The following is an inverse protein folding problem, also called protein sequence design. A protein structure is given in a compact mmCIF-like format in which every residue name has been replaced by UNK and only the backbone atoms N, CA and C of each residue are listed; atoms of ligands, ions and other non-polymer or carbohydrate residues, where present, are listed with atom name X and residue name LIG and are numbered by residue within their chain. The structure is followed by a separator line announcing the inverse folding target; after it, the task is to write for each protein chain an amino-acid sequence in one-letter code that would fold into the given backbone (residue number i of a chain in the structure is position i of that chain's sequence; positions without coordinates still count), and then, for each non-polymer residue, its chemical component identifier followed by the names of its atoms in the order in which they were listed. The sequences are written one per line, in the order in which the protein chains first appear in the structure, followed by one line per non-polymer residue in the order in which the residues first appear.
data_IF_588999033619
#
_entry.id   IF_588999033619
#
_cell.length_a   1.000
_cell.length_b   1.000
_cell.length_c   1.000
_cell.angle_alpha   90.00
_cell.angle_beta   90.00
_cell.angle_gamma   90.00
#
_symmetry.space_group_name_H-M   'P 1'
#
loop_
_entity.id
_entity.type
_entity.pdbx_description
1 polymer ?
#
# COMPACT_ATOMS: atom_id res chain seq x y z
N UNK A 1 -9.33 9.67 -3.51
CA UNK A 1 -8.80 10.39 -2.43
C UNK A 1 -8.00 12.09 -2.72
N UNK A 2 -6.75 11.79 -3.54
CA UNK A 2 -6.66 12.93 -4.34
C UNK A 2 -7.17 13.78 -4.58
N UNK A 3 -7.67 13.39 -5.56
CA UNK A 3 -8.97 14.34 -5.96
C UNK A 3 -10.31 15.10 -5.01
N UNK A 4 -10.24 14.17 -4.42
CA UNK A 4 -11.40 14.85 -3.11
C UNK A 4 -10.35 15.70 -2.27
N UNK A 5 -9.00 15.55 -1.69
CA UNK A 5 -8.14 16.31 -1.57
C UNK A 5 -7.99 18.14 -2.08
N UNK A 6 -7.97 17.80 -3.27
CA UNK A 6 -7.80 18.91 -4.52
C UNK A 6 -8.73 19.86 -4.76
N UNK A 7 -10.01 19.11 -5.10
CA UNK A 7 -11.37 19.91 -5.53
C UNK A 7 -12.56 20.18 -4.36
N UNK A 8 -12.57 19.49 -2.97
CA UNK A 8 -13.18 19.30 -2.35
C UNK A 8 -12.95 19.96 -1.14
N UNK A 9 -11.55 20.44 -0.96
CA UNK A 9 -11.43 21.91 -0.02
C UNK A 9 -10.44 22.84 -0.72
N UNK A 10 -10.81 23.87 -0.16
CA UNK A 10 -10.20 25.34 -0.35
C UNK A 10 -8.47 24.90 -0.41
N UNK A 11 -7.99 25.76 -1.41
CA UNK A 11 -6.57 25.54 -1.28
C UNK A 11 -5.94 26.70 0.67
N UNK A 12 -5.26 25.66 1.19
CA UNK A 12 -4.99 25.74 2.62
C UNK A 12 -5.90 25.14 3.09
N UNK A 13 -6.69 24.34 3.11
CA UNK A 13 -7.68 24.07 4.33
C UNK A 13 -6.88 22.59 4.41
N UNK A 14 -7.00 21.92 5.94
CA UNK A 14 -6.11 20.76 6.47
C UNK A 14 -7.38 19.96 5.86
N UNK A 15 -7.35 18.79 5.22
CA UNK A 15 -7.38 17.53 4.60
C UNK A 15 -8.30 16.87 6.08
N UNK A 16 -9.52 16.77 6.33
CA UNK A 16 -9.72 16.40 7.66
C UNK A 16 -10.67 14.96 6.87
N UNK A 17 -10.17 13.38 8.10
CA UNK A 17 -10.49 12.16 7.44
C UNK A 17 -11.86 11.96 7.52
N UNK A 18 -12.70 11.20 6.55
CA UNK A 18 -13.29 10.70 6.84
C UNK A 18 -14.56 11.06 5.48
N UNK A 19 -13.96 11.61 4.53
CA UNK A 19 -15.00 11.84 2.89
C UNK A 19 -15.59 10.46 2.62
N UNK A 20 -14.46 9.70 2.79
CA UNK A 20 -15.02 8.40 1.88
C UNK A 20 -16.06 7.85 2.41
N UNK A 21 -15.45 7.70 4.20
CA UNK A 21 -15.94 6.56 4.98
C UNK A 21 -17.85 7.26 5.35
N UNK A 22 -17.66 8.74 4.81
CA UNK A 22 -18.98 9.51 4.93
C UNK A 22 -19.82 9.07 4.18
N UNK A 23 -19.16 8.72 2.59
CA UNK A 23 -19.64 8.69 1.17
C UNK A 23 -20.43 6.80 1.07
N UNK A 24 -19.81 6.00 2.34
CA UNK A 24 -19.85 4.64 1.30
C UNK A 24 -21.43 4.60 2.54
N UNK A 25 -21.95 5.37 3.92
CA UNK A 25 -22.98 5.05 4.39
C UNK A 25 -24.16 5.13 3.93
N UNK A 26 -23.79 6.69 2.83
CA UNK A 26 -24.67 7.27 1.92
C UNK A 26 -24.95 6.18 0.80
N UNK A 27 -24.11 5.39 0.04
CA UNK A 27 -24.32 4.60 -0.71
C UNK A 27 -24.93 3.31 -0.27
N UNK A 28 -24.78 2.85 1.24
CA UNK A 28 -25.76 1.74 1.89
C UNK A 28 -27.13 2.09 1.96
N UNK A 29 -27.21 3.34 2.08
CA UNK A 29 -28.31 4.37 2.41
C UNK A 29 -29.44 4.12 0.73
N UNK A 30 -29.01 4.59 -0.11
CA UNK A 30 -29.48 4.58 -1.50
C UNK A 30 -29.78 3.43 -1.85
N UNK A 31 -28.79 2.31 -1.97
CA UNK A 31 -28.76 1.35 -3.18
C UNK A 31 -28.82 -0.33 -2.02
N UNK A 32 -28.56 0.50 -0.20
CA UNK A 32 -29.12 -1.17 0.59
C UNK A 32 -30.33 -2.16 0.18
N UNK A 33 -31.06 -0.92 -0.89
CA UNK A 33 -32.82 -2.07 -1.04
C UNK A 33 -32.61 -3.05 -2.22
N UNK A 34 -31.61 -2.42 -3.09
CA UNK A 34 -31.25 -2.88 -4.28
C UNK A 34 -30.74 -3.97 -4.20
N UNK A 35 -29.47 -3.58 -3.22
CA UNK A 35 -28.12 -4.83 -3.02
C UNK A 35 -28.33 -4.98 -1.16
N UNK A 36 -29.02 -5.94 -1.30
CA UNK A 36 -29.08 -6.14 0.37
C UNK A 36 -27.48 -6.28 1.41
N UNK A 37 -27.10 -7.40 0.11
CA UNK A 37 -25.74 -7.41 0.94
C UNK A 37 -24.77 -6.01 1.59
N UNK A 38 -25.53 -5.01 0.75
CA UNK A 38 -24.52 -4.18 1.02
C UNK A 38 -24.87 -3.67 2.70
N UNK A 39 -26.32 -4.11 3.21
CA UNK A 39 -26.63 -4.14 4.57
C UNK A 39 -26.23 -5.12 5.41
N UNK A 40 -25.97 -6.56 4.89
CA UNK A 40 -25.50 -7.04 5.94
C UNK A 40 -24.91 -8.47 5.29
N UNK A 41 -23.93 -8.99 5.13
CA UNK A 41 -23.05 -10.37 4.35
C UNK A 41 -23.31 -11.11 5.23
N UNK A 42 -24.35 -11.99 5.13
CA UNK A 42 -24.67 -13.35 5.92
C UNK A 42 -23.26 -14.37 5.71
N UNK A 43 -23.00 -14.17 6.23
CA UNK A 43 -21.23 -15.41 6.82
C UNK A 43 -20.19 -14.75 6.93
N UNK A 44 -20.22 -13.54 6.92
CA UNK A 44 -19.03 -12.47 7.01
C UNK A 44 -18.88 -11.52 8.13
N UNK A 45 -17.90 -11.44 9.11
CA UNK A 45 -18.16 -10.31 9.96
C UNK A 45 -17.86 -8.73 9.85
N UNK A 46 -18.29 -8.80 8.21
CA UNK A 46 -18.17 -7.15 7.74
C UNK A 46 -19.23 -6.55 7.77
N UNK A 47 -19.73 -5.38 8.33
CA UNK A 47 -20.79 -4.59 8.67
C UNK A 47 -20.59 -3.28 7.96
N UNK A 48 -21.03 -2.51 7.35
CA UNK A 48 -21.19 -1.14 6.97
C UNK A 48 -20.13 -0.08 7.72
N UNK A 49 -20.41 -0.51 8.94
CA UNK A 49 -19.58 0.11 10.15
C UNK A 49 -18.28 -0.02 9.87
N UNK A 50 -17.65 -1.42 9.68
CA UNK A 50 -16.50 -2.25 9.46
C UNK A 50 -15.95 -1.23 8.15
N UNK A 51 -16.65 -1.60 7.27
CA UNK A 51 -16.22 -0.92 5.69
C UNK A 51 -15.72 0.47 5.88
N UNK A 52 -16.72 1.24 6.63
CA UNK A 52 -17.10 2.79 6.80
C UNK A 52 -15.55 3.07 7.20
N UNK A 53 -15.25 1.96 8.69
CA UNK A 53 -14.03 1.99 9.26
C UNK A 53 -12.91 1.70 8.60
N UNK A 54 -12.63 0.85 7.82
CA UNK A 54 -11.80 0.37 6.67
C UNK A 54 -11.38 0.95 5.89
N UNK A 55 -12.28 1.90 5.52
CA UNK A 55 -12.30 3.28 4.35
C UNK A 55 -11.17 4.40 5.43
N UNK A 56 -12.05 4.89 6.61
CA UNK A 56 -11.17 5.63 7.35
C UNK A 56 -9.99 5.40 7.87
N UNK A 57 -9.03 3.88 7.62
CA UNK A 57 -8.03 4.07 8.32
C UNK A 57 -7.09 3.92 7.22
N UNK A 58 -7.48 3.65 5.38
CA UNK A 58 -6.53 3.35 4.21
C UNK A 58 -6.77 5.06 4.21
N UNK A 59 -7.71 6.03 4.37
CA UNK A 59 -7.80 7.30 4.03
C UNK A 59 -6.98 7.75 4.39
N UNK A 60 -6.72 7.63 5.96
CA UNK A 60 -5.53 8.52 6.87
C UNK A 60 -4.31 7.81 6.21
N UNK A 61 -4.39 6.77 6.18
CA UNK A 61 -2.61 5.88 5.83
C UNK A 61 -2.48 6.58 4.67
N UNK A 62 -3.00 6.56 3.53
CA UNK A 62 -3.11 7.48 2.04
C UNK A 62 -2.46 8.67 2.02
N UNK A 63 -3.70 9.35 3.03
CA UNK A 63 -2.81 11.03 2.91
C UNK A 63 -1.37 11.47 3.80
N UNK A 64 -1.11 10.51 4.85
CA UNK A 64 -0.08 10.67 5.29
C UNK A 64 0.98 10.21 4.38
N UNK A 65 1.06 9.47 3.54
CA UNK A 65 2.06 9.12 2.07
C UNK A 65 2.35 10.44 0.59
N UNK A 66 0.58 10.84 0.48
CA UNK A 66 0.27 11.38 -0.12
C UNK A 66 0.95 12.83 0.03
N UNK A 67 0.75 13.68 0.74
CA UNK A 67 1.69 14.75 1.45
C UNK A 67 3.11 14.50 0.88
N UNK A 68 3.90 13.92 1.48
CA UNK A 68 5.30 13.54 0.95
C UNK A 68 5.90 13.08 -0.14
N UNK A 69 4.41 12.23 -0.93
CA UNK A 69 4.68 11.93 -1.89
C UNK A 69 4.47 13.27 -3.15
N UNK A 70 3.48 14.70 -2.86
CA UNK A 70 3.54 15.56 -3.64
C UNK A 70 4.59 16.43 -3.35
N UNK A 71 5.14 16.44 -2.02
CA UNK A 71 6.41 17.28 -2.26
C UNK A 71 7.84 16.53 -2.93
N UNK A 72 7.59 15.25 -2.77
CA UNK A 72 8.98 14.53 -3.52
C UNK A 72 8.43 14.88 -5.01
N UNK A 73 7.45 14.60 -5.60
CA UNK A 73 7.15 15.12 -7.15
C UNK A 73 7.49 16.33 -7.52
N UNK A 74 6.97 17.21 -7.03
CA UNK A 74 7.60 19.14 -7.43
C UNK A 74 8.74 18.99 -7.47
N UNK A 75 9.48 18.10 -6.63
CA UNK A 75 11.57 18.15 -6.34
C UNK A 75 11.66 17.66 -8.32
N UNK A 76 11.41 16.36 -8.08
CA UNK A 76 11.43 15.85 -9.26
C UNK A 76 10.88 16.00 -10.55
N UNK A 77 9.62 16.66 -10.64
CA UNK A 77 9.54 17.67 -11.99
C UNK A 77 10.45 18.87 -11.96
N UNK A 78 10.45 19.76 -11.05
CA UNK A 78 11.75 20.57 -11.34
C UNK A 78 12.75 20.24 -11.53
N UNK A 79 13.34 19.41 -11.32
CA UNK A 79 14.62 18.55 -12.08
C UNK A 79 14.65 18.24 -13.17
N UNK A 80 13.49 17.49 -13.54
CA UNK A 80 13.28 17.03 -15.28
C UNK A 80 12.87 17.89 -15.94
N UNK A 81 12.54 19.34 -15.59
CA UNK A 81 11.95 20.08 -16.42
C UNK A 81 12.96 20.50 -17.93
N UNK A 82 14.26 20.33 -17.99
CA UNK A 82 14.65 20.60 -19.05
C UNK A 82 14.89 19.29 -20.06
N UNK A 83 14.30 18.12 -19.67
CA UNK A 83 14.21 17.32 -20.64
C UNK A 83 12.32 16.82 -20.89
N UNK A 84 11.29 17.93 -19.77
CA UNK A 84 10.30 18.03 -20.75
C UNK A 84 9.32 16.43 -20.01
N UNK A 85 9.80 15.51 -19.08
CA UNK A 85 9.31 14.49 -19.20
C UNK A 85 10.03 13.98 -17.64
N UNK A 86 9.21 13.29 -16.59
CA UNK A 86 9.60 12.67 -15.31
C UNK A 86 10.00 11.38 -15.43
N UNK A 87 11.62 11.31 -15.25
CA UNK A 87 12.58 9.77 -15.71
C UNK A 87 11.46 8.85 -15.06
N UNK A 88 11.92 7.48 -16.04
CA UNK A 88 11.37 6.26 -15.13
C UNK A 88 11.61 6.13 -13.72
N UNK A 89 13.03 6.49 -13.77
CA UNK A 89 13.57 6.55 -12.11
C UNK A 89 13.20 7.15 -11.03
N UNK A 90 12.63 8.05 -11.29
CA UNK A 90 12.04 9.46 -10.27
C UNK A 90 10.75 8.61 -10.20
N UNK A 91 9.89 7.98 -11.28
CA UNK A 91 8.41 7.52 -11.10
C UNK A 91 8.40 6.38 -10.48
N UNK A 92 9.23 5.36 -10.74
CA UNK A 92 9.62 4.16 -10.00
C UNK A 92 9.78 4.50 -8.25
N UNK A 93 10.55 5.59 -8.09
CA UNK A 93 10.65 5.88 -6.81
C UNK A 93 9.82 6.63 -5.98
N UNK A 94 9.32 7.55 -7.18
CA UNK A 94 8.02 7.68 -6.36
C UNK A 94 6.80 6.74 -5.87
N UNK A 95 6.61 5.56 -6.74
CA UNK A 95 6.09 4.61 -6.70
C UNK A 95 6.49 3.48 -5.63
N UNK A 96 7.35 2.85 -5.52
CA UNK A 96 8.24 2.35 -4.37
C UNK A 96 8.19 2.84 -3.32
N UNK A 97 8.71 4.18 -3.00
CA UNK A 97 9.57 4.70 -1.69
C UNK A 97 8.50 5.46 -1.15
N UNK A 98 7.61 6.13 -2.07
CA UNK A 98 6.95 7.18 -1.48
C UNK A 98 5.32 6.53 -1.67
N UNK A 99 5.07 5.45 -1.97
CA UNK A 99 3.96 4.97 -1.93
C UNK A 99 2.66 5.85 -2.98
N UNK A 100 3.49 6.43 -3.96
CA UNK A 100 2.88 7.36 -4.66
C UNK A 100 2.30 6.87 -6.27
N UNK A 101 0.79 6.37 -6.52
CA UNK A 101 0.89 5.53 -7.62
C UNK A 101 1.52 6.01 -8.83
N UNK A 102 1.25 5.38 -9.64
CA UNK A 102 2.01 6.19 -11.32
C UNK A 102 0.93 7.02 -11.96
N UNK A 103 -0.28 6.36 -11.55
CA UNK A 103 -1.58 7.58 -12.09
C UNK A 103 -1.37 8.55 -11.41
N UNK A 104 -1.11 9.07 -10.63
CA UNK A 104 -0.89 10.32 -9.72
C UNK A 104 -0.39 11.08 -10.26
N UNK A 105 1.32 10.46 -10.58
CA UNK A 105 2.43 11.08 -11.20
C UNK A 105 2.05 11.39 -12.56
N UNK A 106 1.43 10.61 -13.42
CA UNK A 106 1.27 10.97 -14.78
C UNK A 106 0.16 12.27 -14.87
N UNK A 107 -0.92 12.36 -14.13
CA UNK A 107 -1.83 13.45 -13.93
C UNK A 107 -1.09 14.50 -13.14
N UNK A 108 -0.43 14.41 -12.30
CA UNK A 108 0.35 15.80 -12.20
C UNK A 108 1.01 16.08 -12.69
N UNK A 109 1.96 15.18 -13.75
CA UNK A 109 3.19 15.80 -14.76
C UNK A 109 2.15 16.57 -15.70
N UNK A 110 0.98 16.28 -16.14
CA UNK A 110 0.29 16.83 -17.18
C UNK A 110 -0.20 18.04 -16.74
N UNK A 111 -0.71 18.12 -15.71
CA UNK A 111 -0.99 19.56 -15.03
C UNK A 111 0.07 20.17 -14.72
N UNK A 112 1.74 19.87 -15.48
CA UNK A 112 2.69 20.90 -15.11
C UNK A 112 3.37 20.78 -16.35
N UNK A 113 2.72 20.69 -17.69
CA UNK A 113 3.60 20.35 -19.46
C UNK A 113 4.02 19.56 -19.34
N UNK A 114 4.43 18.51 -18.04
CA UNK A 114 5.46 17.13 -18.30
C UNK A 114 4.96 16.02 -18.83
N UNK A 115 5.74 14.95 -19.76
CA UNK A 115 5.42 13.79 -19.67
C UNK A 115 5.52 12.75 -18.52
N UNK A 116 5.80 11.63 -18.36
CA UNK A 116 6.10 10.84 -17.62
C UNK A 116 6.96 9.50 -18.61
N UNK A 117 7.88 8.95 -18.00
CA UNK A 117 8.99 7.89 -18.87
C UNK A 117 8.30 6.92 -18.45
N UNK A 118 7.27 6.00 -18.73
CA UNK A 118 6.20 4.50 -18.47
C UNK A 118 7.37 4.03 -19.36
N UNK A 119 8.31 3.86 -20.32
CA UNK A 119 9.14 3.12 -20.66
C UNK A 119 10.21 2.92 -19.55
N UNK A 120 10.71 3.79 -19.16
CA UNK A 120 11.90 3.43 -18.25
C UNK A 120 11.27 3.14 -16.82
N UNK A 121 10.06 3.58 -16.60
CA UNK A 121 9.44 2.67 -15.03
C UNK A 121 8.71 1.61 -15.41
N UNK A 122 8.79 1.07 -16.19
CA UNK A 122 8.38 -0.78 -16.69
C UNK A 122 9.87 -1.28 -16.69
N UNK A 123 11.34 -0.75 -16.85
CA UNK A 123 12.24 -0.89 -16.69
C UNK A 123 12.54 -1.20 -15.35
N UNK A 124 12.92 -0.67 -14.75
CA UNK A 124 12.71 -0.33 -13.27
C UNK A 124 11.67 -1.27 -12.21
N UNK A 125 10.63 -1.59 -12.79
CA UNK A 125 10.10 -2.23 -12.29
C UNK A 125 10.29 -3.53 -12.49
N UNK A 126 10.86 -3.74 -14.22
CA UNK A 126 11.37 -5.40 -14.30
C UNK A 126 12.28 -5.73 -13.41
N UNK A 127 13.40 -4.94 -13.09
CA UNK A 127 14.65 -4.90 -12.37
C UNK A 127 14.51 -5.26 -11.50
N UNK A 128 13.50 -4.42 -9.87
CA UNK A 128 12.88 -4.97 -8.70
C UNK A 128 12.30 -6.21 -8.92
N UNK A 129 11.57 -7.11 -9.79
CA UNK A 129 11.20 -8.09 -10.07
C UNK A 129 12.31 -9.56 -10.21
N UNK A 130 12.92 -9.01 -11.32
CA UNK A 130 13.69 -9.96 -11.33
C UNK A 130 15.13 -9.85 -9.98
N UNK A 131 15.38 -8.92 -9.12
CA UNK A 131 16.26 -8.68 -8.16
C UNK A 131 15.21 -10.06 -7.13
N UNK A 132 14.07 -9.64 -6.45
CA UNK A 132 13.31 -10.40 -5.87
C UNK A 132 13.09 -12.05 -6.41
N UNK A 133 13.67 -12.27 -7.54
CA UNK A 133 13.27 -14.07 -8.18
C UNK A 133 14.76 -14.16 -7.90
N UNK A 134 15.37 -13.55 -7.41
CA UNK A 134 17.20 -14.20 -7.21
C UNK A 134 18.15 -14.25 -8.61
N UNK A 135 17.46 -13.97 -9.48
CA UNK A 135 18.16 -14.15 -10.93
C UNK A 135 19.01 -12.93 -11.02
N UNK A 136 19.66 -12.39 -9.92
CA UNK A 136 20.55 -11.73 -9.92
C UNK A 136 21.95 -12.12 -9.61
N UNK A 137 22.94 -12.24 -10.96
CA UNK A 137 24.13 -13.03 -11.22
C UNK A 137 25.18 -11.83 -10.21
N UNK A 138 25.42 -12.78 -9.24
CA UNK A 138 27.28 -12.78 -8.38
C UNK A 138 27.47 -10.87 -8.41
N UNK A 139 26.94 -11.24 -6.58
CA UNK A 139 27.78 -10.01 -6.42
C UNK A 139 27.36 -9.72 -4.69
N UNK A 140 27.77 -10.24 -4.05
CA UNK A 140 28.51 -9.31 -2.32
C UNK A 140 27.26 -9.29 -1.40
N UNK A 141 26.95 -10.51 -0.69
CA UNK A 141 26.06 -10.55 0.83
C UNK A 141 25.16 -10.77 0.55
N UNK A 142 24.31 -11.88 1.18
CA UNK A 142 23.40 -12.86 1.54
C UNK A 142 23.42 -12.07 3.06
N UNK A 143 22.77 -11.12 3.65
CA UNK A 143 22.33 -11.36 5.34
C UNK A 143 21.54 -12.12 5.17
N UNK A 144 22.10 -13.25 5.93
CA UNK A 144 21.29 -14.42 6.60
C UNK A 144 20.84 -13.94 7.98
N UNK A 145 19.32 -13.79 7.69
CA UNK A 145 18.50 -13.46 9.55
C UNK A 145 18.10 -14.38 9.74
N UNK A 146 18.94 -15.06 10.89
CA UNK A 146 18.85 -16.34 11.62
C UNK A 146 17.40 -15.86 12.02
N UNK A 147 16.14 -17.05 12.19
CA UNK A 147 15.08 -16.82 12.76
C UNK A 147 15.18 -17.98 13.95
N UNK A 148 15.94 -17.35 15.31
CA UNK A 148 15.61 -17.71 16.80
C UNK A 148 15.33 -17.02 17.29
N UNK A 149 13.90 -16.26 17.64
CA UNK A 149 13.47 -15.91 18.79
C UNK A 149 11.69 -16.13 18.23
N UNK A 150 11.07 -17.42 18.05
CA UNK A 150 10.12 -17.60 18.71
C UNK A 150 9.93 -19.33 19.14
N UNK A 151 10.73 -19.14 20.13
CA UNK A 151 9.60 -20.28 21.15
C UNK A 151 9.97 -20.30 22.96
N UNK A 152 9.90 -19.10 23.22
CA UNK A 152 9.21 -19.26 24.82
C UNK A 152 7.33 -18.96 25.22
N UNK A 153 6.56 -19.83 25.23
CA UNK A 153 5.72 -19.74 26.58
C UNK A 153 5.11 -21.53 27.10
N UNK A 154 4.80 -21.57 28.05
CA UNK A 154 4.87 -22.91 28.40
C UNK A 154 3.52 -24.08 28.24
N UNK A 155 4.30 -25.51 28.54
CA UNK A 155 3.49 -26.34 28.03
C UNK A 155 3.11 -27.01 29.20
N UNK A 156 2.65 -26.54 30.62
CA UNK A 156 1.95 -27.30 31.76
C UNK A 156 0.79 -28.19 30.89
N UNK A 157 0.55 -29.11 31.40
CA UNK A 157 -0.33 -29.75 31.15
C UNK A 157 -0.84 -30.73 30.36
N UNK A 158 0.10 -32.17 29.77
CA UNK A 158 -0.71 -33.42 29.57
C UNK A 158 0.01 -34.38 28.57
N UNK A 159 0.01 -35.46 29.40
CA UNK A 159 0.08 -36.64 28.92
C UNK A 159 1.83 -37.46 29.29
N UNK A 160 1.77 -38.07 30.11
CA UNK A 160 1.99 -39.34 30.58
C UNK A 160 3.42 -39.92 29.52
N UNK A 161 4.50 -40.04 29.87
CA UNK A 161 5.73 -41.20 30.07
C UNK A 161 4.97 -42.11 29.12
N UNK A 162 6.68 -42.27 27.77
CA UNK A 162 7.50 -43.28 27.90
C UNK A 162 7.48 -44.78 27.83
N UNK A 163 6.99 -45.15 26.74
CA UNK A 163 7.15 -46.60 26.57
C UNK A 163 8.99 -46.85 26.72
N UNK A 164 8.98 -47.67 27.36
CA UNK A 164 10.50 -48.65 28.05
C UNK A 164 10.81 -49.65 27.11
N UNK A 165 11.29 -49.34 26.19
CA UNK A 165 12.48 -50.31 25.41
C UNK A 165 14.23 -50.85 25.95
N UNK A 166 13.53 -52.12 26.22
CA UNK A 166 15.19 -52.15 26.40
C UNK A 166 15.26 -53.90 26.76
N UNK A 167 15.84 -54.67 25.83
CA UNK A 167 15.55 -55.80 26.21
C UNK A 167 17.29 -56.32 26.64
N UNK A 168 16.72 -58.31 26.56
CA UNK A 168 17.71 -58.87 26.95
C UNK A 168 17.48 -60.13 28.02
N UNK A 169 17.83 -61.43 27.39
CA UNK A 169 18.05 -62.65 27.66
C UNK A 169 16.41 -63.44 27.70
#
# INVERSE_FOLDING_TARGET
VRYAKQYLYPAGAAYEPGFFSGLSSKVVEILGDAFPELRSHPGTSMTPDKVAQVILEEEVSFLRTLDKGISQFDKFAAEDRATGSISGPHAFMLYDTFGFPLDLTVLMAEEKGLAVDKAGYEACMAEQRARSRGEGKEGDKVIVLEAEQTDRLPQELGGAAAGHGGGGG
#
